data_IF_982433536863
#
_entry.id   IF_982433536863
#
_cell.length_a   1.000
_cell.length_b   1.000
_cell.length_c   1.000
_cell.angle_alpha   90.00
_cell.angle_beta   90.00
_cell.angle_gamma   90.00
#
_symmetry.space_group_name_H-M   'P 1'
#
loop_
_entity.id
_entity.type
_entity.pdbx_description
1 polymer ?
#
# COMPACT_ATOMS: atom_id res chain seq x y z
N UNK A 1 -15.93 25.21 18.57
CA UNK A 1 -14.80 25.75 17.22
C UNK A 1 -15.54 24.48 16.04
N UNK A 2 -16.79 24.12 15.46
CA UNK A 2 -16.98 23.07 14.75
C UNK A 2 -16.06 22.93 13.46
N UNK A 3 -15.95 21.51 13.55
CA UNK A 3 -14.86 21.06 12.45
C UNK A 3 -15.71 21.24 10.97
N UNK A 4 -15.16 22.16 10.14
CA UNK A 4 -15.56 22.53 8.98
C UNK A 4 -15.62 21.21 8.28
N UNK A 5 -16.92 20.68 7.38
CA UNK A 5 -16.39 19.72 6.41
C UNK A 5 -15.96 19.83 5.68
N UNK A 6 -14.76 19.25 5.38
CA UNK A 6 -13.87 19.63 3.87
C UNK A 6 -14.33 19.39 2.56
N UNK A 7 -14.42 20.22 1.57
CA UNK A 7 -15.03 19.54 -0.11
C UNK A 7 -14.46 18.52 -0.53
N UNK A 8 -15.17 17.24 -1.13
CA UNK A 8 -14.61 15.87 -1.43
C UNK A 8 -13.72 16.03 -2.11
N UNK A 9 -13.01 17.25 -2.84
CA UNK A 9 -11.68 17.35 -3.90
C UNK A 9 -10.88 18.36 -3.07
N UNK A 10 -10.71 18.45 -2.03
CA UNK A 10 -10.17 19.28 -1.49
C UNK A 10 -8.60 18.71 -1.13
N UNK A 11 -7.71 19.59 -1.45
CA UNK A 11 -6.22 19.08 -1.22
C UNK A 11 -6.20 19.08 -0.18
N UNK A 12 -7.19 19.38 0.87
CA UNK A 12 -6.56 19.59 2.93
C UNK A 12 -6.89 17.93 2.90
N UNK A 13 -7.74 16.64 1.88
CA UNK A 13 -8.10 15.32 2.20
C UNK A 13 -6.94 14.53 2.20
N UNK A 14 -5.88 15.22 1.60
CA UNK A 14 -4.75 14.56 1.49
C UNK A 14 -3.45 14.43 2.93
N UNK A 15 -3.50 13.57 3.24
CA UNK A 15 -2.88 13.21 4.65
C UNK A 15 -1.93 12.30 4.88
N UNK A 16 -0.98 12.25 5.77
CA UNK A 16 -0.63 11.39 5.72
C UNK A 16 -0.89 10.66 7.18
N UNK A 17 -0.68 9.36 7.03
CA UNK A 17 -1.51 8.34 8.00
C UNK A 17 -0.93 8.35 9.28
N UNK A 18 -0.95 6.75 9.40
CA UNK A 18 -0.19 5.79 10.55
C UNK A 18 1.09 5.68 10.08
N UNK A 19 2.05 5.75 10.88
CA UNK A 19 3.19 4.99 10.60
C UNK A 19 3.28 3.43 10.74
N UNK A 20 4.41 3.15 9.55
CA UNK A 20 3.85 1.30 9.53
C UNK A 20 5.08 1.12 10.61
N UNK A 21 5.20 -0.41 11.43
CA UNK A 21 5.88 -1.07 11.42
C UNK A 21 7.38 -1.08 10.84
N UNK A 22 8.59 -1.33 11.62
CA UNK A 22 9.68 -2.01 10.78
C UNK A 22 9.70 -3.29 9.88
N UNK A 23 10.29 -3.35 8.63
CA UNK A 23 10.01 -4.66 8.24
C UNK A 23 9.96 -6.09 8.35
N UNK A 24 9.56 -6.91 8.96
CA UNK A 24 9.89 -8.32 9.10
C UNK A 24 9.80 -9.01 8.14
N UNK A 25 10.76 -9.43 8.31
CA UNK A 25 11.36 -10.75 7.33
C UNK A 25 10.86 -12.20 7.47
N UNK A 26 10.23 -12.63 6.83
CA UNK A 26 9.70 -13.82 6.84
C UNK A 26 10.18 -15.12 5.73
N UNK A 27 11.27 -14.63 4.75
CA UNK A 27 12.46 -15.85 4.07
C UNK A 27 13.32 -14.99 3.92
N UNK A 28 14.91 -15.58 4.20
CA UNK A 28 15.79 -15.27 3.54
C UNK A 28 15.78 -15.10 2.05
N UNK A 29 16.46 -13.93 1.31
CA UNK A 29 16.40 -13.37 -0.30
C UNK A 29 17.90 -13.48 -0.06
N UNK A 30 18.27 -14.10 -1.04
CA UNK A 30 20.00 -14.21 -1.80
C UNK A 30 20.33 -13.47 -3.21
N UNK A 31 21.25 -13.36 -2.90
CA UNK A 31 21.79 -12.66 -4.93
C UNK A 31 22.04 -14.51 -5.08
N UNK A 32 22.62 -13.89 -6.41
CA UNK A 32 23.83 -15.22 -7.10
C UNK A 32 24.90 -16.08 -6.57
N UNK A 33 25.57 -14.53 -5.84
CA UNK A 33 26.36 -15.80 -4.89
C UNK A 33 26.09 -15.89 -3.60
N UNK A 34 24.80 -16.20 -3.24
CA UNK A 34 24.70 -16.94 -1.97
C UNK A 34 24.36 -15.75 -0.81
N UNK A 35 24.33 -14.41 -0.98
CA UNK A 35 24.66 -13.50 -0.14
C UNK A 35 23.51 -13.14 0.13
N UNK A 36 23.13 -12.94 1.52
CA UNK A 36 21.61 -12.32 2.39
C UNK A 36 21.17 -11.07 1.86
N UNK A 37 20.23 -10.71 1.59
CA UNK A 37 19.61 -9.31 1.17
C UNK A 37 18.66 -8.98 2.44
N UNK A 38 18.63 -7.64 2.87
CA UNK A 38 18.31 -6.95 3.94
C UNK A 38 16.77 -6.34 3.18
N UNK A 39 15.64 -6.82 2.78
CA UNK A 39 14.42 -5.97 2.41
C UNK A 39 14.00 -4.93 3.18
N UNK A 40 13.98 -4.17 2.71
CA UNK A 40 12.91 -2.97 3.39
C UNK A 40 11.80 -2.00 2.75
N UNK A 41 10.82 -2.42 2.91
CA UNK A 41 9.56 -1.51 2.81
C UNK A 41 8.75 -0.94 3.45
N UNK A 42 8.60 0.43 2.39
CA UNK A 42 8.96 2.22 2.23
C UNK A 42 7.07 2.04 2.45
N UNK A 43 6.19 2.02 3.19
CA UNK A 43 4.52 2.08 2.98
C UNK A 43 4.00 3.47 3.30
N UNK A 44 3.11 4.28 2.80
CA UNK A 44 2.75 5.44 3.44
C UNK A 44 1.32 5.39 3.20
N UNK A 45 0.54 5.73 3.86
CA UNK A 45 -0.76 6.47 3.61
C UNK A 45 -0.65 7.60 3.74
N UNK A 46 -1.48 8.48 2.33
CA UNK A 46 -1.31 9.66 1.85
C UNK A 46 -2.90 10.10 1.83
N UNK A 47 -4.12 9.53 2.38
CA UNK A 47 -5.04 9.78 2.35
C UNK A 47 -6.31 8.80 3.25
N UNK A 48 -7.28 9.13 3.67
CA UNK A 48 -8.12 8.50 4.30
C UNK A 48 -8.45 8.47 5.65
N UNK A 49 -7.03 8.62 6.23
CA UNK A 49 -7.04 8.17 8.23
C UNK A 49 -7.01 9.23 8.26
N UNK A 50 -7.28 9.85 9.66
CA UNK A 50 -6.93 10.60 10.79
C UNK A 50 -6.59 10.59 12.34
N UNK A 51 -6.49 11.26 12.90
CA UNK A 51 -5.89 11.01 13.81
C UNK A 51 -6.89 11.66 15.34
N UNK A 52 -7.81 10.88 16.04
CA UNK A 52 -8.65 11.43 16.64
C UNK A 52 -8.72 11.19 17.70
N UNK A 53 -8.49 11.58 18.57
CA UNK A 53 -8.73 10.98 20.60
C UNK A 53 -7.31 9.99 20.89
N UNK A 54 -6.06 10.41 20.11
CA UNK A 54 -5.06 9.48 20.14
C UNK A 54 -5.22 8.11 18.87
N UNK A 55 -6.58 7.92 18.56
CA UNK A 55 -6.70 6.87 17.32
C UNK A 55 -6.90 7.12 16.14
N UNK A 56 -6.11 6.21 15.11
CA UNK A 56 -6.31 6.24 13.43
C UNK A 56 -7.81 6.01 12.88
N UNK A 57 -8.75 6.85 12.67
CA UNK A 57 -9.83 6.85 12.12
C UNK A 57 -9.99 6.82 10.90
N UNK A 58 -10.23 6.21 9.92
CA UNK A 58 -11.11 5.86 8.80
C UNK A 58 -12.21 5.63 8.73
N UNK A 59 -12.98 5.86 7.33
CA UNK A 59 -14.29 5.71 7.40
C UNK A 59 -14.54 5.17 5.95
N UNK A 60 -15.92 4.24 5.95
CA UNK A 60 -16.18 2.83 5.55
C UNK A 60 -16.38 3.80 3.97
N UNK A 61 -16.80 4.41 3.63
CA UNK A 61 -17.53 5.57 2.02
C UNK A 61 -16.46 6.03 2.66
N UNK A 62 -15.45 6.56 2.60
CA UNK A 62 -14.80 7.41 1.65
C UNK A 62 -13.21 6.39 1.33
N UNK A 63 -12.59 7.09 0.50
CA UNK A 63 -11.19 6.38 -0.22
C UNK A 63 -9.91 6.96 0.76
N UNK A 64 -8.89 5.84 0.65
CA UNK A 64 -8.04 5.07 0.94
C UNK A 64 -7.29 5.74 0.21
N UNK A 65 -6.01 6.09 0.04
CA UNK A 65 -4.76 5.95 -0.53
C UNK A 65 -3.53 5.65 -0.07
N UNK A 66 -2.73 4.52 -0.03
CA UNK A 66 -1.65 3.31 0.25
C UNK A 66 -0.52 3.66 -0.58
N UNK A 67 0.99 4.38 -0.73
CA UNK A 67 1.54 4.15 -1.74
C UNK A 67 2.58 3.35 -0.83
N UNK A 68 3.43 2.47 -1.70
CA UNK A 68 4.83 1.98 -1.05
C UNK A 68 5.61 1.59 -1.97
N UNK A 69 7.11 0.96 -1.62
CA UNK A 69 8.22 1.43 -2.69
C UNK A 69 8.82 0.05 -1.71
N UNK A 70 9.91 -0.75 -2.18
CA UNK A 70 10.91 -1.14 -1.40
C UNK A 70 12.33 -1.03 -1.56
N UNK A 71 13.24 -1.50 -0.69
CA UNK A 71 14.79 -1.17 -1.63
C UNK A 71 15.41 -2.51 -0.55
N UNK A 72 16.62 -2.87 -0.88
CA UNK A 72 17.74 -3.63 -0.25
C UNK A 72 18.39 -2.93 0.67
N UNK A 73 19.10 -3.23 1.60
CA UNK A 73 19.67 -2.34 2.70
C UNK A 73 21.14 -2.50 1.86
N UNK A 74 22.26 -1.74 1.56
CA UNK A 74 23.40 -1.53 0.95
C UNK A 74 23.63 -1.96 -0.64
N UNK A 75 22.14 -1.89 -1.02
CA UNK A 75 21.92 -2.45 -2.78
C UNK A 75 21.92 -1.65 -3.20
N UNK A 76 22.58 -1.04 -4.08
CA UNK A 76 22.19 -0.10 -5.43
C UNK A 76 21.10 -0.84 -6.73
N UNK A 77 20.26 -0.06 -6.56
CA UNK A 77 19.34 -0.35 -7.82
C UNK A 77 19.94 -1.20 -9.26
N UNK A 78 21.26 -0.91 -9.93
CA UNK A 78 22.21 -1.08 -10.75
C UNK A 78 22.88 -2.42 -10.51
N UNK A 79 23.10 -3.01 -9.47
CA UNK A 79 23.33 -4.07 -8.90
C UNK A 79 22.27 -4.98 -8.72
N UNK A 80 21.43 -4.76 -7.99
CA UNK A 80 19.84 -5.69 -8.06
C UNK A 80 19.72 -5.77 -9.54
N UNK A 81 19.51 -5.01 -10.82
CA UNK A 81 18.73 -5.26 -11.95
C UNK A 81 19.61 -6.16 -12.29
N UNK A 82 21.09 -6.38 -12.42
CA UNK A 82 21.95 -6.79 -12.64
C UNK A 82 22.39 -8.30 -12.32
N UNK A 83 21.47 -8.82 -11.20
CA UNK A 83 21.51 -9.71 -10.72
C UNK A 83 20.32 -11.11 -10.45
N UNK A 84 20.34 -12.07 -10.50
CA UNK A 84 19.48 -13.05 -10.09
C UNK A 84 19.25 -13.55 -8.70
N UNK A 85 17.74 -13.13 -8.06
CA UNK A 85 17.96 -13.57 -6.91
C UNK A 85 17.16 -14.98 -6.70
N UNK A 86 17.52 -15.26 -5.17
CA UNK A 86 17.16 -16.61 -4.68
C UNK A 86 16.39 -17.00 -3.46
N UNK A 87 15.17 -17.62 -3.15
CA UNK A 87 14.94 -18.07 -1.68
C UNK A 87 15.38 -19.06 -1.57
N UNK A 88 15.60 -19.50 -0.05
CA UNK A 88 15.91 -20.82 0.43
C UNK A 88 14.70 -21.30 0.71
N UNK A 89 14.08 -22.46 0.39
CA UNK A 89 12.93 -23.09 1.18
C UNK A 89 13.43 -23.73 2.32
N UNK A 90 12.76 -23.45 3.65
CA UNK A 90 13.46 -23.68 5.27
C UNK A 90 12.89 -24.97 5.38
N UNK A 91 12.10 -25.78 4.53
CA UNK A 91 11.98 -26.92 5.19
C UNK A 91 12.80 -27.58 4.03
N UNK A 92 12.77 -27.84 3.25
CA UNK A 92 13.20 -28.59 2.30
C UNK A 92 14.63 -28.08 1.45
N UNK A 93 15.73 -27.12 2.22
CA UNK A 93 16.67 -26.48 1.76
C UNK A 93 17.07 -26.36 0.26
N UNK A 94 15.61 -25.95 -0.31
CA UNK A 94 16.03 -25.97 -1.53
C UNK A 94 15.77 -24.76 -2.01
N UNK A 95 16.98 -24.15 -2.98
CA UNK A 95 17.72 -22.90 -3.73
C UNK A 95 16.70 -22.96 -4.71
N UNK A 96 15.63 -21.88 -4.91
CA UNK A 96 14.81 -21.59 -6.00
C UNK A 96 14.50 -20.06 -6.33
N UNK A 97 14.91 -19.56 -7.34
CA UNK A 97 15.02 -18.40 -8.26
C UNK A 97 13.78 -17.67 -7.92
N UNK A 98 13.89 -16.66 -8.10
CA UNK A 98 12.68 -15.28 -8.12
C UNK A 98 12.71 -14.77 -9.36
N UNK A 99 11.55 -14.91 -9.77
CA UNK A 99 11.44 -14.77 -11.24
C UNK A 99 11.23 -13.36 -11.45
N UNK A 100 10.63 -12.52 -10.37
CA UNK A 100 10.36 -11.10 -10.46
C UNK A 100 10.04 -10.90 -8.88
N UNK A 101 9.72 -9.51 -7.91
CA UNK A 101 9.40 -9.05 -6.65
C UNK A 101 8.04 -8.28 -7.38
N UNK A 102 7.43 -8.06 -6.47
CA UNK A 102 6.07 -7.52 -6.35
C UNK A 102 6.05 -6.90 -5.08
N UNK A 103 4.88 -6.12 -5.04
CA UNK A 103 4.10 -5.45 -3.76
C UNK A 103 2.68 -6.19 -3.53
N UNK A 104 2.05 -6.36 -2.24
CA UNK A 104 0.85 -6.79 -2.19
C UNK A 104 0.51 -6.15 -0.88
N UNK A 105 -0.75 -5.42 -1.08
CA UNK A 105 -1.68 -4.95 0.09
C UNK A 105 -2.87 -5.80 0.09
N UNK A 106 -2.75 -6.16 1.92
CA UNK A 106 -3.82 -6.95 2.16
C UNK A 106 -4.78 -6.58 4.09
N UNK A 107 -5.70 -7.03 4.22
CA UNK A 107 -5.78 -6.51 5.59
C UNK A 107 -6.20 -7.19 6.39
N UNK A 108 -6.33 -7.21 8.10
CA UNK A 108 -6.82 -8.37 8.83
C UNK A 108 -7.22 -7.38 10.02
N UNK A 109 -8.38 -7.88 10.48
CA UNK A 109 -8.77 -7.52 11.82
C UNK A 109 -7.81 -7.76 13.09
N UNK A 110 -7.45 -7.02 14.17
CA UNK A 110 -6.19 -6.58 14.35
C UNK A 110 -6.83 -7.98 16.00
N UNK A 111 -7.90 -7.89 16.21
CA UNK A 111 -8.71 -8.43 17.72
C UNK A 111 -8.47 -9.66 16.96
N UNK A 112 -9.23 -10.84 15.94
CA UNK A 112 -8.90 -11.93 16.14
C UNK A 112 -7.87 -12.48 14.73
N UNK A 113 -7.38 -12.17 14.06
CA UNK A 113 -6.40 -12.38 12.91
C UNK A 113 -7.30 -12.58 11.52
N UNK A 114 -8.38 -12.48 11.40
CA UNK A 114 -9.70 -13.00 10.62
C UNK A 114 -8.66 -11.81 9.01
N UNK A 115 -9.11 -12.38 7.74
CA UNK A 115 -8.61 -11.78 6.28
C UNK A 115 -10.24 -10.79 6.03
N UNK A 116 -9.34 -9.54 6.46
CA UNK A 116 -10.64 -8.57 5.91
C UNK A 116 -10.47 -8.23 4.01
N UNK A 117 -11.41 -8.13 3.43
CA UNK A 117 -11.35 -8.32 1.95
C UNK A 117 -11.42 -6.25 1.85
N UNK A 118 -10.26 -6.16 1.04
CA UNK A 118 -10.27 -4.24 0.52
C UNK A 118 -10.95 -4.78 -1.23
N UNK A 119 -11.08 -3.61 -1.38
CA UNK A 119 -11.99 -3.03 -2.73
C UNK A 119 -11.28 -2.02 -3.06
N UNK A 120 -10.82 -2.50 -4.56
CA UNK A 120 -10.51 -0.92 -5.34
C UNK A 120 -11.33 -0.67 -6.09
N UNK A 121 -11.96 0.97 -6.18
CA UNK A 121 -12.73 1.42 -7.17
C UNK A 121 -11.72 2.00 -8.54
N UNK A 122 -12.49 2.42 -9.58
CA UNK A 122 -11.86 2.92 -10.35
C UNK A 122 -12.32 4.74 -10.44
N UNK A 123 -12.15 5.69 -11.32
CA UNK A 123 -12.37 6.63 -11.41
C UNK A 123 -14.02 7.07 -11.76
N UNK A 124 -14.85 6.10 -12.62
CA UNK A 124 -15.68 5.87 -12.17
C UNK A 124 -17.15 4.95 -11.19
N UNK A 125 -16.72 5.06 -10.27
CA UNK A 125 -17.15 4.73 -8.69
C UNK A 125 -17.80 3.26 -8.97
N UNK A 126 -19.34 3.78 -8.86
CA UNK A 126 -20.35 2.95 -9.05
C UNK A 126 -20.44 2.17 -10.13
N UNK A 127 -20.03 2.81 -11.41
CA UNK A 127 -20.68 3.19 -12.53
C UNK A 127 -19.32 2.01 -13.24
N UNK A 128 -18.07 1.27 -12.73
CA UNK A 128 -17.01 1.46 -12.90
C UNK A 128 -16.79 0.24 -12.31
N UNK A 129 -15.81 -0.95 -12.75
CA UNK A 129 -15.52 -2.21 -12.33
C UNK A 129 -15.02 -2.10 -10.79
N UNK A 130 -15.50 -3.12 -10.07
CA UNK A 130 -14.67 -3.19 -8.43
C UNK A 130 -14.00 -4.61 -8.28
N UNK A 131 -12.51 -4.61 -7.67
CA UNK A 131 -11.68 -5.56 -7.46
C UNK A 131 -11.17 -5.70 -6.55
N UNK A 132 -10.52 -6.99 -5.78
CA UNK A 132 -9.34 -6.66 -5.13
C UNK A 132 -8.19 -5.92 -5.38
N UNK A 133 -7.46 -4.84 -4.64
CA UNK A 133 -6.35 -4.35 -4.62
C UNK A 133 -5.07 -5.54 -5.14
N UNK A 134 -4.97 -5.16 -6.60
CA UNK A 134 -3.78 -6.37 -7.43
C UNK A 134 -2.35 -6.32 -6.98
N UNK A 135 -2.02 -7.48 -6.73
CA UNK A 135 -0.06 -7.35 -6.90
C UNK A 135 0.60 -6.58 -7.67
N UNK A 136 1.34 -5.80 -7.48
CA UNK A 136 1.63 -5.03 -8.28
C UNK A 136 3.49 -5.36 -8.66
N UNK A 137 3.71 -6.00 -9.59
CA UNK A 137 4.93 -6.46 -9.60
C UNK A 137 5.90 -5.36 -9.83
N UNK A 138 6.97 -5.18 -8.85
CA UNK A 138 8.10 -3.72 -8.67
C UNK A 138 9.25 -4.27 -8.52
N UNK A 139 10.08 -3.12 -8.79
CA UNK A 139 11.41 -2.78 -8.68
C UNK A 139 11.89 -2.06 -7.53
N UNK A 140 13.01 -2.53 -6.86
CA UNK A 140 13.51 -1.44 -5.82
C UNK A 140 13.73 0.13 -6.07
N UNK A 141 12.85 0.88 -5.01
CA UNK A 141 13.13 2.18 -5.90
C UNK A 141 12.77 3.09 -4.18
N UNK A 142 13.94 4.49 -3.95
CA UNK A 142 12.68 4.96 -3.24
C UNK A 142 11.31 5.67 -2.66
N UNK A 143 10.66 5.79 -2.04
CA UNK A 143 9.25 6.50 -2.49
C UNK A 143 9.09 7.81 -2.35
N UNK A 144 8.43 8.24 -3.49
CA UNK A 144 8.15 9.75 -3.72
C UNK A 144 7.44 10.44 -2.09
N UNK A 145 7.90 12.05 -1.98
CA UNK A 145 7.64 12.49 -1.21
C UNK A 145 5.88 13.12 -1.56
N UNK A 146 4.95 12.69 -0.14
CA UNK A 146 3.60 13.23 -0.07
C UNK A 146 3.03 14.66 -0.95
N UNK A 147 3.48 15.30 -1.40
CA UNK A 147 3.52 15.70 -2.35
C UNK A 147 3.65 16.02 -3.86
N UNK A 148 4.11 15.13 -3.93
CA UNK A 148 4.40 14.38 -5.24
C UNK A 148 3.41 13.19 -5.42
N UNK A 149 2.81 12.62 -4.60
CA UNK A 149 1.94 11.46 -4.33
C UNK A 149 0.25 12.52 -4.90
N UNK A 150 0.34 13.52 -3.71
CA UNK A 150 -0.62 14.53 -4.51
C UNK A 150 -1.27 15.18 -5.11
N UNK A 151 0.14 15.24 -6.49
CA UNK A 151 -0.01 16.10 -7.30
C UNK A 151 -0.38 15.02 -8.28
N UNK A 152 0.03 13.49 -8.54
CA UNK A 152 0.01 12.66 -9.29
C UNK A 152 -1.37 12.28 -9.28
N UNK A 153 -2.20 12.31 -8.27
CA UNK A 153 -3.37 11.75 -7.78
C UNK A 153 -4.54 12.31 -8.81
N UNK A 154 -4.25 14.01 -9.71
CA UNK A 154 -4.81 14.40 -10.55
C UNK A 154 -4.07 14.68 -12.07
N UNK A 155 -3.18 14.54 -12.14
CA UNK A 155 -2.50 14.91 -13.20
C UNK A 155 -3.52 14.83 -14.44
N UNK A 156 -3.55 16.05 -15.52
CA UNK A 156 -3.73 16.06 -16.73
C UNK A 156 -3.08 16.15 -17.83
N UNK A 157 -1.76 17.07 -17.52
CA UNK A 157 -0.84 17.40 -18.38
C UNK A 157 0.28 16.67 -18.99
N UNK A 158 0.16 16.71 -20.30
CA UNK A 158 0.98 15.30 -20.64
C UNK A 158 2.28 15.78 -20.52
N UNK A 159 2.87 16.83 -20.26
CA UNK A 159 4.75 16.92 -19.97
C UNK A 159 4.54 16.30 -18.28
N UNK A 160 3.78 16.88 -17.59
CA UNK A 160 4.01 16.48 -16.18
C UNK A 160 3.67 14.93 -15.68
N UNK A 161 2.80 14.12 -16.83
CA UNK A 161 2.60 12.64 -16.84
C UNK A 161 4.14 12.16 -17.21
N UNK A 162 4.84 12.43 -18.13
CA UNK A 162 6.09 12.19 -18.55
C UNK A 162 7.53 11.93 -17.41
N UNK A 163 6.96 13.45 -16.41
CA UNK A 163 7.97 13.46 -15.92
C UNK A 163 7.71 12.68 -14.44
N UNK A 164 6.02 12.87 -13.97
CA UNK A 164 5.86 11.19 -13.07
C UNK A 164 6.22 10.28 -13.71
N UNK A 165 5.68 9.65 -14.61
CA UNK A 165 6.53 8.04 -15.39
C UNK A 165 7.67 8.05 -14.81
N UNK A 166 8.62 8.28 -15.21
CA UNK A 166 9.95 8.24 -14.39
C UNK A 166 10.21 7.86 -13.24
N UNK A 167 9.38 8.75 -12.43
CA UNK A 167 9.21 7.97 -10.54
C UNK A 167 8.56 7.12 -10.52
N UNK A 168 7.26 6.55 -10.98
CA UNK A 168 6.86 5.93 -10.81
C UNK A 168 7.32 4.05 -11.81
N UNK A 169 8.06 4.73 -12.34
CA UNK A 169 8.17 3.44 -13.53
C UNK A 169 9.68 3.48 -13.65
N UNK A 170 10.46 2.03 -14.01
CA UNK A 170 11.42 1.84 -14.75
C UNK A 170 10.63 1.13 -15.74
N UNK A 171 11.10 1.62 -17.01
CA UNK A 171 10.66 1.50 -18.48
C UNK A 171 12.29 0.31 -19.14
N UNK A 172 12.23 -0.58 -19.52
CA UNK A 172 13.23 -1.42 -19.88
C UNK A 172 13.67 -0.88 -21.51
N UNK A 173 12.46 -0.55 -22.21
CA UNK A 173 12.49 -0.02 -23.55
C UNK A 173 12.96 1.77 -23.39
N UNK A 174 13.31 1.92 -22.37
CA UNK A 174 13.58 3.49 -22.73
C UNK A 174 15.49 3.26 -22.97
N UNK A 175 15.97 3.70 -24.22
CA UNK A 175 16.95 3.80 -24.78
C UNK A 175 17.81 4.63 -23.77
N UNK A 176 17.60 5.62 -22.47
CA UNK A 176 18.55 5.99 -21.52
C UNK A 176 19.05 4.61 -20.78
N UNK A 177 18.38 3.21 -20.38
CA UNK A 177 18.46 2.19 -20.10
C UNK A 177 19.57 1.27 -21.06
N UNK A 178 19.64 1.54 -22.24
CA UNK A 178 20.41 0.65 -23.33
C UNK A 178 21.62 0.08 -22.86
N UNK A 179 22.17 0.84 -21.86
CA UNK A 179 23.62 0.67 -21.66
C UNK A 179 23.63 -0.35 -19.93
N UNK A 180 22.11 -0.52 -19.69
CA UNK A 180 22.51 -0.69 -17.99
C UNK A 180 22.30 -2.21 -17.86
N UNK A 181 23.25 -3.18 -17.40
CA UNK A 181 22.77 -4.52 -17.01
C UNK A 181 21.63 -5.07 -16.29
N UNK A 182 20.60 -5.16 -16.95
CA UNK A 182 19.35 -6.03 -16.20
C UNK A 182 18.85 -6.65 -16.51
N UNK A 183 20.06 -8.34 -16.41
CA UNK A 183 19.41 -9.41 -16.29
C UNK A 183 18.77 -9.91 -15.25
N UNK A 184 18.42 -9.73 -14.17
CA UNK A 184 17.62 -9.72 -13.04
C UNK A 184 16.10 -8.90 -13.41
N UNK A 185 16.36 -8.66 -14.27
CA UNK A 185 14.57 -7.91 -14.50
C UNK A 185 14.34 -8.50 -15.91
N UNK A 186 14.49 -9.31 -16.27
CA UNK A 186 14.63 -10.20 -17.83
C UNK A 186 12.93 -10.73 -17.48
N UNK A 187 12.98 -11.26 -16.56
CA UNK A 187 11.58 -12.17 -16.15
C UNK A 187 10.38 -11.18 -15.47
N UNK A 188 10.55 -10.23 -15.45
CA UNK A 188 9.51 -9.67 -15.35
C UNK A 188 8.32 -9.70 -16.23
N UNK A 189 7.00 -9.10 -16.07
CA UNK A 189 5.77 -9.35 -17.04
C UNK A 189 5.54 -8.45 -17.83
N UNK A 190 6.43 -7.43 -17.82
CA UNK A 190 6.06 -6.15 -18.57
C UNK A 190 7.51 -5.13 -18.33
N UNK A 191 7.82 -4.53 -19.51
CA UNK A 191 8.70 -3.50 -19.82
C UNK A 191 8.44 -2.20 -19.08
N UNK A 192 7.52 -1.78 -18.87
CA UNK A 192 7.42 -0.66 -17.56
C UNK A 192 7.06 -1.27 -16.16
N UNK A 193 7.88 -2.04 -15.42
CA UNK A 193 7.70 -1.71 -14.12
C UNK A 193 8.06 -1.07 -13.38
N UNK A 194 6.94 -1.41 -12.17
CA UNK A 194 6.24 -0.39 -11.16
C UNK A 194 8.04 0.24 -10.30
N UNK A 195 7.77 0.91 -9.90
CA UNK A 195 8.94 1.46 -9.05
C UNK A 195 7.96 1.79 -7.42
N UNK A 196 6.73 2.55 -8.07
CA UNK A 196 6.00 2.42 -6.31
C UNK A 196 4.69 2.12 -6.91
N UNK A 197 4.26 0.83 -5.69
CA UNK A 197 2.82 0.49 -6.17
C UNK A 197 2.14 1.42 -5.14
N UNK A 198 1.19 1.78 -6.09
CA UNK A 198 -0.08 3.02 -5.79
C UNK A 198 -1.57 2.21 -5.47
N UNK A 199 -2.18 1.94 -4.54
CA UNK A 199 -3.31 1.56 -3.86
C UNK A 199 -4.30 2.78 -4.05
N UNK A 200 -4.86 3.25 -4.73
CA UNK A 200 -5.70 4.45 -5.12
C UNK A 200 -6.90 4.27 -4.83
N UNK A 201 -8.17 4.64 -4.02
CA UNK A 201 -9.40 4.46 -4.21
C UNK A 201 -9.96 3.30 -3.54
N UNK A 202 -8.90 2.66 -2.40
CA UNK A 202 -9.63 1.86 -1.70
C UNK A 202 -10.22 1.85 -0.56
N UNK A 203 -11.23 0.94 -0.47
CA UNK A 203 -12.11 0.85 0.75
C UNK A 203 -12.22 -0.74 0.97
N UNK A 204 -12.77 -0.66 2.80
CA UNK A 204 -12.97 -1.51 2.98
C UNK A 204 -14.36 -2.11 2.57
N UNK A 205 -14.13 -3.31 2.48
CA UNK A 205 -15.98 -4.61 1.45
C UNK A 205 -17.05 -3.71 2.31
N UNK A 206 -18.11 -3.72 1.45
CA UNK A 206 -19.11 -3.87 2.33
C UNK A 206 -19.46 -5.08 2.70
N UNK A 207 -19.34 -6.04 2.61
CA UNK A 207 -19.71 -7.47 3.49
C UNK A 207 -19.17 -7.42 4.94
N UNK A 208 -18.36 -6.69 5.29
CA UNK A 208 -17.97 -6.59 6.46
C UNK A 208 -18.74 -5.95 7.66
N UNK A 209 -19.64 -7.19 7.98
CA UNK A 209 -20.97 -7.44 8.82
C UNK A 209 -20.91 -6.38 9.85
N UNK A 210 -20.97 -5.31 10.12
CA UNK A 210 -20.82 -4.32 11.29
C UNK A 210 -22.85 -4.38 11.81
N UNK A 211 -23.15 -5.26 11.68
CA UNK A 211 -24.45 -5.41 12.34
C UNK A 211 -24.72 -6.01 13.30
N UNK A 212 -23.47 -6.53 14.04
CA UNK A 212 -23.52 -7.03 15.38
C UNK A 212 -22.85 -6.04 16.17
N UNK A 213 -23.41 -5.18 17.21
CA UNK A 213 -22.81 -4.45 18.26
C UNK A 213 -21.05 -4.25 18.31
N UNK A 214 -21.02 -5.64 18.62
CA UNK A 214 -19.46 -6.27 18.67
C UNK A 214 -18.51 -5.80 17.71
N UNK A 215 -19.10 -5.10 16.88
CA UNK A 215 -17.95 -4.85 15.52
C UNK A 215 -18.07 -3.74 15.10
N UNK A 216 -18.47 -2.60 15.91
CA UNK A 216 -18.64 -1.24 15.46
C UNK A 216 -16.96 -1.05 16.62
N UNK A 217 -16.20 -1.63 17.05
CA UNK A 217 -14.84 -1.75 17.85
C UNK A 217 -13.63 -2.19 17.38
N UNK A 218 -13.69 -2.94 16.10
CA UNK A 218 -12.78 -3.95 15.51
C UNK A 218 -12.15 -2.99 15.38
N UNK A 219 -10.41 -3.38 15.74
CA UNK A 219 -9.41 -2.80 15.07
C UNK A 219 -9.17 -3.36 13.72
N UNK A 220 -8.64 -3.01 12.66
CA UNK A 220 -7.76 -3.17 11.59
C UNK A 220 -6.68 -3.17 11.45
N UNK A 221 -5.60 -3.90 10.37
CA UNK A 221 -4.71 -3.51 10.15
C UNK A 221 -4.20 -3.67 8.64
N UNK A 222 -3.82 -2.53 7.88
CA UNK A 222 -2.99 -3.16 6.62
C UNK A 222 -1.95 -3.29 6.57
N UNK A 223 -1.89 -4.63 6.12
CA UNK A 223 -0.77 -4.87 5.52
C UNK A 223 -0.48 -4.89 4.35
N UNK A 224 1.32 -4.23 4.34
CA UNK A 224 1.75 -4.79 3.22
C UNK A 224 2.91 -5.68 2.96
N UNK A 225 3.16 -6.23 1.63
CA UNK A 225 3.95 -7.45 1.75
C UNK A 225 4.95 -7.40 0.67
N UNK A 226 6.24 -7.59 0.30
CA UNK A 226 7.07 -8.02 -0.67
C UNK A 226 6.92 -9.01 -0.56
N UNK A 227 6.36 -9.52 -2.08
CA UNK A 227 6.57 -11.21 -2.30
C UNK A 227 7.16 -11.33 -3.23
N UNK A 228 7.86 -12.46 -3.15
CA UNK A 228 9.05 -12.58 -4.65
C UNK A 228 7.94 -14.04 -5.51
N UNK A 229 7.70 -14.04 -6.75
CA UNK A 229 7.22 -14.87 -7.73
C UNK A 229 8.40 -16.19 -8.64
N UNK A 230 7.43 -16.91 -7.91
CA UNK A 230 8.52 -18.24 -8.26
C UNK A 230 8.15 -18.80 -9.33
N UNK A 231 7.11 -19.32 -9.59
CA UNK A 231 6.25 -19.26 -11.31
C UNK A 231 5.17 -18.46 -11.71
N UNK A 232 4.63 -18.42 -12.77
CA UNK A 232 3.95 -17.76 -13.29
C UNK A 232 2.10 -17.28 -12.06
N UNK A 233 1.93 -17.95 -11.42
CA UNK A 233 1.34 -18.37 -10.77
C UNK A 233 1.10 -18.24 -8.87
N UNK A 234 2.12 -18.31 -8.67
CA UNK A 234 2.37 -18.35 -7.25
C UNK A 234 3.36 -17.29 -6.54
N UNK A 235 3.27 -16.90 -5.56
CA UNK A 235 4.10 -15.95 -5.12
C UNK A 235 4.08 -16.38 -3.78
N UNK A 236 5.58 -16.02 -2.95
CA UNK A 236 5.54 -15.98 -1.44
C UNK A 236 5.40 -14.78 -0.78
N UNK A 237 5.28 -14.79 0.46
CA UNK A 237 5.35 -13.40 0.90
C UNK A 237 6.75 -13.44 1.66
N UNK A 238 7.85 -12.65 1.16
CA UNK A 238 8.90 -12.59 1.60
C UNK A 238 9.33 -11.60 2.77
N UNK A 239 8.64 -10.65 3.06
CA UNK A 239 8.76 -9.45 4.12
C UNK A 239 7.60 -9.12 4.50
N UNK A 240 7.25 -8.65 5.01
CA UNK A 240 6.12 -7.48 5.74
C UNK A 240 6.10 -6.13 6.85
N UNK A 241 4.85 -5.59 6.17
CA UNK A 241 4.88 -4.33 7.32
C UNK A 241 3.56 -4.30 7.77
N UNK A 242 3.35 -3.90 8.84
CA UNK A 242 1.85 -3.15 8.95
C UNK A 242 1.56 -1.70 9.78
N UNK A 243 0.39 -1.67 9.47
CA UNK A 243 0.00 -0.51 10.41
C UNK A 243 -0.39 -0.75 11.68
N UNK A 244 0.00 0.27 12.77
CA UNK A 244 -0.92 0.10 13.76
C UNK A 244 -2.54 -0.12 13.55
N UNK A 245 -3.30 -0.70 14.91
CA UNK A 245 -4.82 -0.44 14.81
C UNK A 245 -5.64 0.13 14.27
N UNK A 246 -5.88 0.13 12.97
CA UNK A 246 -6.88 1.00 12.58
C UNK A 246 -8.55 0.98 13.29
N UNK A 247 -8.91 2.08 13.12
CA UNK A 247 -10.78 2.04 13.42
C UNK A 247 -11.02 2.55 11.97
N UNK A 248 -12.40 1.92 11.83
CA UNK A 248 -13.18 2.59 10.35
C UNK A 248 -14.52 2.71 10.77
N UNK A 249 -15.11 3.75 10.61
CA UNK A 249 -16.46 4.31 11.40
C UNK A 249 -17.30 3.74 10.02
N UNK A 250 -18.43 3.12 10.44
CA UNK A 250 -19.72 2.84 9.48
C UNK A 250 -20.16 3.84 8.64
N UNK A 251 -21.69 3.89 8.64
CA UNK A 251 -21.80 5.02 7.94
C UNK A 251 -23.68 5.89 8.44
N UNK A 252 -23.39 5.70 9.79
CA UNK A 252 -23.98 6.49 10.63
C UNK A 252 -23.97 8.28 10.21
N UNK A 253 -25.11 8.85 10.09
CA UNK A 253 -24.66 10.34 9.91
C UNK A 253 -23.90 10.79 11.53
N UNK A 254 -24.24 10.36 12.54
CA UNK A 254 -23.36 10.54 13.38
C UNK A 254 -22.09 9.89 13.98
N UNK A 255 -21.63 9.45 12.94
CA UNK A 255 -19.87 9.14 12.56
C UNK A 255 -19.26 10.27 12.11
N UNK A 256 -19.92 11.24 11.23
CA UNK A 256 -19.56 11.97 10.41
C UNK A 256 -19.80 13.46 11.18
N UNK A 257 -20.56 13.64 12.07
CA UNK A 257 -20.82 14.75 13.27
C UNK A 257 -19.88 15.04 14.34
N UNK A 258 -18.73 15.53 14.55
CA UNK A 258 -18.48 15.32 15.65
C UNK A 258 -19.42 15.71 17.17
N UNK A 259 -19.11 15.07 18.07
CA UNK A 259 -19.62 15.40 19.19
C UNK A 259 -20.12 16.61 19.60
N UNK A 260 -21.83 16.96 19.42
CA UNK A 260 -21.88 18.21 20.21
C UNK A 260 -23.47 17.82 20.45
N UNK A 261 -23.78 16.48 20.71
CA UNK A 261 -25.08 16.05 21.45
C UNK A 261 -25.12 16.12 22.67
N UNK A 262 -23.97 15.77 23.74
CA UNK A 262 -24.00 15.72 25.08
C UNK A 262 -23.73 16.93 26.41
N UNK A 263 -23.69 17.80 25.81
CA UNK A 263 -23.52 19.46 26.59
C UNK A 263 -24.81 20.39 27.09
N UNK A 264 -25.76 20.13 26.53
CA UNK A 264 -27.03 20.88 26.98
C UNK A 264 -27.98 19.97 27.74
N UNK A 265 -27.83 19.23 28.77
CA UNK A 265 -29.21 18.79 29.81
C UNK A 265 -28.22 18.55 30.76
N UNK A 266 -27.60 19.75 31.49
CA UNK A 266 -27.64 19.79 32.92
C UNK A 266 -27.15 21.24 33.07
N UNK A 267 -28.56 21.71 33.34
CA UNK A 267 -28.01 23.31 34.27
C UNK A 267 -30.05 23.74 34.29
N UNK A 268 -30.54 22.97 34.47
CA UNK A 268 -31.59 23.61 35.05
C UNK A 268 -32.39 23.24 36.95
N UNK A 269 -31.46 23.71 37.74
CA UNK A 269 -32.19 24.12 38.91
C UNK A 269 -31.88 25.40 39.24
#
# INVERSE_FOLDING_TARGET
>A
SSKKKLAPRSSLQFKVGPQFTPTFVQHAILNSKGEQLTPVLTPRIDRGFERIDNEWVGYKRNYFTLVSSYYFENLSFLTFAADDHYIINPETNLKTKIKYFGIRLTSKCADDGTNVTLVQHTAKRDRGPQFEPPTHPAVPSDLPDHNIIREAANVRNTSKIAKLNRIFFFDRDDKSNDELKIKGLLEYPTDKIIKVARYERIQFSSSINYKKPALNNKRFKLIVELVGFIDSSSCLSLAYTETPPLIVRGRSPSNYQGREADQYQSDTQ
#
